data_IF_138581531948
#
_entry.id   IF_138581531948
#
_cell.length_a   1.000
_cell.length_b   1.000
_cell.length_c   1.000
_cell.angle_alpha   90.00
_cell.angle_beta   90.00
_cell.angle_gamma   90.00
#
_symmetry.space_group_name_H-M   'P 1'
#
loop_
_entity.id
_entity.type
_entity.pdbx_description
1 polymer ?
#
# COMPACT_ATOMS: atom_id res chain seq x y z
N UNK A 1 -8.93 -16.34 -6.35
CA UNK A 1 -8.97 -16.53 -8.18
C UNK A 1 -7.83 -15.41 -8.65
N UNK A 2 -6.62 -15.86 -9.01
CA UNK A 2 -5.37 -15.29 -9.63
C UNK A 2 -6.07 -14.94 -11.09
N UNK A 3 -6.20 -13.56 -10.75
CA UNK A 3 -6.65 -13.13 -12.44
C UNK A 3 -5.52 -13.12 -13.20
N UNK A 4 -5.16 -13.76 -13.69
CA UNK A 4 -3.34 -13.73 -14.75
C UNK A 4 -3.40 -13.62 -15.82
N UNK A 5 -3.14 -12.19 -16.30
CA UNK A 5 -2.97 -11.70 -18.15
C UNK A 5 -1.42 -12.15 -18.10
N UNK A 6 -1.50 -13.09 -18.98
CA UNK A 6 -0.16 -13.70 -19.53
C UNK A 6 0.81 -12.41 -20.40
N UNK A 7 1.42 -11.87 -20.17
CA UNK A 7 2.51 -11.27 -20.77
C UNK A 7 3.50 -10.76 -20.27
N UNK A 8 4.86 -11.32 -20.89
CA UNK A 8 6.32 -11.16 -20.03
C UNK A 8 7.02 -9.27 -20.54
N UNK A 9 6.47 -9.09 -19.45
CA UNK A 9 6.66 -7.88 -19.50
C UNK A 9 5.82 -6.72 -18.33
N UNK A 10 5.00 -7.31 -17.67
CA UNK A 10 4.10 -6.22 -16.68
C UNK A 10 5.12 -5.87 -15.39
N UNK A 11 4.27 -4.91 -14.94
CA UNK A 11 4.57 -4.46 -13.55
C UNK A 11 3.67 -5.21 -12.24
N UNK A 12 4.63 -5.52 -11.86
CA UNK A 12 3.59 -6.26 -10.48
C UNK A 12 3.39 -6.02 -9.25
N UNK A 13 2.09 -5.59 -9.14
CA UNK A 13 1.29 -5.37 -7.91
C UNK A 13 0.88 -6.59 -6.74
N UNK A 14 1.29 -6.18 -5.27
CA UNK A 14 0.13 -7.10 -4.67
C UNK A 14 -0.44 -6.24 -3.24
N UNK A 15 -1.51 -6.49 -3.95
CA UNK A 15 -2.55 -5.94 -2.92
C UNK A 15 -2.60 -6.94 -1.46
N UNK A 16 -2.83 -6.55 0.04
CA UNK A 16 -2.69 -7.55 1.09
C UNK A 16 -4.15 -5.92 1.68
N UNK A 17 -5.18 -7.36 2.28
CA UNK A 17 -5.89 -6.93 2.30
C UNK A 17 -6.66 -7.54 3.51
N UNK A 18 -7.25 -7.96 4.79
CA UNK A 18 -7.70 -8.86 5.68
C UNK A 18 -9.27 -8.99 5.37
N UNK A 19 -9.98 -7.84 4.89
CA UNK A 19 -11.31 -8.14 4.87
C UNK A 19 -12.41 -8.01 2.96
N UNK A 20 -10.60 -7.60 2.04
CA UNK A 20 -11.03 -8.16 0.75
C UNK A 20 -12.24 -7.17 0.47
N UNK A 21 -12.90 -6.05 0.90
CA UNK A 21 -13.90 -5.43 0.65
C UNK A 21 -13.48 -4.45 -0.79
N UNK A 22 -12.21 -3.48 -0.59
CA UNK A 22 -11.79 -2.82 -1.25
C UNK A 22 -10.72 -3.16 -2.73
N UNK A 23 -9.96 -4.19 -2.04
CA UNK A 23 -8.92 -4.89 -2.99
C UNK A 23 -9.61 -5.59 -4.13
N UNK A 24 -10.22 -5.92 -4.52
CA UNK A 24 -11.15 -6.37 -5.11
C UNK A 24 -11.17 -5.40 -6.33
N UNK A 25 -11.86 -4.36 -6.22
CA UNK A 25 -12.71 -3.19 -6.96
C UNK A 25 -11.17 -2.19 -7.26
N UNK A 26 -10.52 -2.14 -6.76
CA UNK A 26 -9.10 -1.77 -7.12
C UNK A 26 -8.22 -2.52 -8.15
N UNK A 27 -8.17 -3.69 -7.95
CA UNK A 27 -7.48 -4.92 -8.66
C UNK A 27 -8.33 -4.89 -9.82
N UNK A 28 -9.45 -4.49 -10.00
CA UNK A 28 -10.64 -4.30 -11.51
C UNK A 28 -10.23 -3.20 -12.31
N UNK A 29 -10.08 -2.08 -11.39
CA UNK A 29 -9.68 -0.85 -12.34
C UNK A 29 -8.27 -0.50 -12.59
N UNK A 30 -7.29 -1.47 -11.65
CA UNK A 30 -5.53 -1.58 -12.22
C UNK A 30 -5.47 -2.18 -13.86
N UNK A 31 -6.26 -3.23 -13.73
CA UNK A 31 -5.75 -3.99 -14.92
C UNK A 31 -6.88 -3.61 -16.29
N UNK A 32 -7.76 -2.74 -15.87
CA UNK A 32 -8.11 -2.04 -17.25
C UNK A 32 -7.47 -0.76 -17.41
N UNK A 33 -6.51 -0.72 -16.81
CA UNK A 33 -5.27 0.71 -17.26
C UNK A 33 -4.29 0.48 -18.62
N UNK A 34 -4.58 0.90 -19.30
CA UNK A 34 -3.88 0.91 -20.70
C UNK A 34 -2.47 2.12 -20.80
N UNK A 35 -1.82 2.50 -20.04
CA UNK A 35 -1.08 3.39 -19.85
C UNK A 35 0.58 1.77 -19.35
N UNK A 36 0.26 1.42 -18.71
CA UNK A 36 1.14 0.02 -18.08
C UNK A 36 0.43 -0.93 -17.92
N UNK A 37 1.04 -2.51 -18.63
CA UNK A 37 0.54 -3.50 -18.34
C UNK A 37 1.22 -3.83 -16.66
N UNK A 38 -0.52 -4.22 -15.91
CA UNK A 38 -0.30 -4.21 -14.46
C UNK A 38 -0.59 -5.83 -14.00
N UNK A 39 0.20 -6.57 -13.76
CA UNK A 39 -0.57 -7.76 -13.21
C UNK A 39 -0.61 -7.47 -11.16
N UNK A 40 -1.93 -8.28 -10.98
CA UNK A 40 -2.04 -7.59 -9.34
C UNK A 40 -2.50 -8.86 -8.96
N UNK A 41 -2.06 -9.42 -7.65
CA UNK A 41 -1.77 -10.23 -6.74
C UNK A 41 -2.35 -9.56 -5.47
N UNK A 42 -3.89 -10.56 -5.33
CA UNK A 42 -4.39 -10.44 -4.06
C UNK A 42 -4.22 -11.23 -2.87
N UNK A 43 -3.97 -10.74 -1.51
CA UNK A 43 -3.33 -11.65 -0.57
C UNK A 43 -4.63 -11.11 0.77
N UNK A 44 -4.88 -12.36 1.46
CA UNK A 44 -5.49 -11.60 2.82
C UNK A 44 -4.53 -11.36 3.99
N UNK A 45 -3.43 -11.96 3.49
CA UNK A 45 -2.14 -11.60 4.59
C UNK A 45 -0.91 -12.28 4.37
N UNK A 46 0.36 -11.83 4.93
CA UNK A 46 1.95 -12.40 4.37
C UNK A 46 2.03 -13.46 5.60
N UNK A 47 3.15 -14.53 5.45
CA UNK A 47 3.69 -14.34 4.26
C UNK A 47 2.48 -15.38 3.44
N UNK A 48 3.02 -14.86 1.73
CA UNK A 48 2.05 -16.05 0.76
C UNK A 48 2.69 -17.27 1.05
N UNK A 49 1.47 -18.43 0.66
CA UNK A 49 2.05 -19.83 0.95
C UNK A 49 3.53 -20.03 -0.12
N UNK A 50 4.16 -20.96 0.40
CA UNK A 50 5.21 -21.39 -0.02
C UNK A 50 5.88 -21.99 -1.96
N UNK A 51 4.43 -22.30 -2.04
CA UNK A 51 4.30 -23.05 -3.47
C UNK A 51 5.08 -22.17 -4.21
N UNK A 52 6.03 -22.86 -5.07
CA UNK A 52 6.71 -22.08 -6.21
C UNK A 52 7.93 -20.96 -6.22
N UNK A 53 8.66 -20.85 -4.47
CA UNK A 53 9.18 -19.94 -4.56
C UNK A 53 10.19 -20.15 -5.38
N UNK A 54 11.00 -20.53 -5.60
CA UNK A 54 12.14 -20.41 -6.98
C UNK A 54 11.71 -19.90 -7.89
N UNK A 55 10.23 -19.78 -8.32
CA UNK A 55 9.73 -19.13 -9.36
C UNK A 55 8.65 -18.05 -9.40
N UNK A 56 9.06 -17.59 -8.04
CA UNK A 56 7.94 -16.12 -7.95
C UNK A 56 8.72 -15.01 -8.31
N UNK A 57 7.30 -14.86 -8.88
CA UNK A 57 8.11 -13.51 -9.34
C UNK A 57 8.48 -12.48 -8.66
N UNK A 58 9.62 -11.31 -9.60
CA UNK A 58 9.51 -10.36 -8.69
C UNK A 58 8.82 -9.17 -8.50
N UNK A 59 8.14 -9.00 -7.18
CA UNK A 59 7.03 -7.66 -6.66
C UNK A 59 7.69 -6.69 -6.51
N UNK A 60 6.81 -5.67 -7.51
CA UNK A 60 7.71 -4.36 -7.70
C UNK A 60 7.05 -3.45 -6.53
N UNK A 61 5.45 -3.10 -6.42
CA UNK A 61 4.83 -3.14 -5.22
C UNK A 61 4.15 -4.03 -4.04
N UNK A 62 4.20 -3.95 -2.90
CA UNK A 62 3.54 -4.10 -1.96
C UNK A 62 2.64 -3.15 -1.36
N UNK A 63 0.95 -2.93 -1.28
CA UNK A 63 0.29 -2.02 -0.93
C UNK A 63 -0.84 -2.40 0.11
N UNK A 64 -0.27 -2.38 1.18
CA UNK A 64 -1.09 -2.70 2.23
C UNK A 64 -2.58 -1.97 2.69
N UNK A 65 -3.75 -2.28 2.15
CA UNK A 65 -5.16 -1.80 2.61
C UNK A 65 -5.29 -2.23 4.10
N UNK A 66 -5.61 -0.95 4.57
CA UNK A 66 -5.99 -1.16 6.13
C UNK A 66 -7.64 -0.37 6.48
N UNK A 67 -8.66 -1.00 6.66
CA UNK A 67 -9.79 -0.35 6.86
C UNK A 67 -9.86 0.27 8.06
N UNK A 68 -9.77 1.49 8.34
CA UNK A 68 -9.69 2.18 9.68
C UNK A 68 -10.49 2.42 10.66
N UNK A 69 -11.86 1.20 10.12
CA UNK A 69 -13.18 0.85 11.11
C UNK A 69 -12.79 -0.41 12.01
N UNK A 70 -11.69 -1.07 11.30
CA UNK A 70 -11.30 -2.81 11.57
C UNK A 70 -10.25 -2.19 12.56
N UNK A 71 -10.44 -2.68 13.58
CA UNK A 71 -8.97 -3.18 14.15
C UNK A 71 -8.13 -4.32 13.79
N UNK A 72 -8.92 -5.50 13.52
CA UNK A 72 -7.95 -6.25 12.64
C UNK A 72 -7.45 -6.21 11.73
N UNK A 73 -8.00 -4.93 10.82
CA UNK A 73 -7.43 -4.85 9.18
C UNK A 73 -5.77 -4.40 9.46
N UNK A 74 -6.05 -3.51 10.79
CA UNK A 74 -4.40 -2.77 10.83
C UNK A 74 -3.73 -3.64 12.10
N UNK A 75 -3.72 -5.00 12.81
CA UNK A 75 -2.99 -5.92 13.42
C UNK A 75 -2.78 -6.46 12.18
N UNK A 76 -3.70 -7.28 11.27
CA UNK A 76 -3.31 -7.99 10.34
C UNK A 76 -2.09 -7.23 9.17
N UNK A 77 -2.08 -5.97 9.17
CA UNK A 77 -1.15 -5.63 8.17
C UNK A 77 0.19 -5.68 9.10
N UNK A 78 0.26 -5.14 10.17
CA UNK A 78 1.54 -5.22 11.23
C UNK A 78 2.22 -6.54 11.56
N UNK A 79 1.23 -7.85 11.64
CA UNK A 79 1.46 -8.68 11.69
C UNK A 79 2.22 -9.12 9.94
N UNK A 80 1.67 -9.02 9.00
CA UNK A 80 2.20 -9.45 7.44
C UNK A 80 3.28 -8.63 7.25
N UNK A 81 3.90 -7.62 8.05
CA UNK A 81 5.01 -7.02 7.40
C UNK A 81 6.62 -7.43 7.86
N UNK A 82 6.35 -8.30 9.08
CA UNK A 82 6.78 -9.59 9.68
C UNK A 82 8.25 -10.10 8.55
N UNK A 83 7.32 -10.63 7.31
CA UNK A 83 7.54 -11.45 6.89
C UNK A 83 7.88 -10.69 5.04
N UNK A 84 7.72 -9.46 5.06
CA UNK A 84 8.35 -8.65 3.83
C UNK A 84 10.15 -8.87 4.05
N UNK A 85 11.29 -8.92 3.21
CA UNK A 85 12.42 -8.64 3.35
C UNK A 85 12.51 -6.84 3.44
N UNK A 86 13.63 -6.29 4.38
CA UNK A 86 14.02 -5.15 4.93
C UNK A 86 13.74 -4.55 3.24
N UNK A 87 14.85 -4.96 2.20
CA UNK A 87 14.54 -3.92 0.82
C UNK A 87 13.55 -3.84 0.28
N UNK A 88 12.25 -4.11 0.49
CA UNK A 88 11.06 -3.50 0.31
C UNK A 88 10.80 -2.42 0.80
N UNK A 89 10.91 -1.57 1.97
CA UNK A 89 10.84 -0.35 2.24
C UNK A 89 11.36 0.72 1.74
N UNK A 90 12.43 0.17 0.82
CA UNK A 90 13.17 1.07 0.29
C UNK A 90 12.33 1.59 -0.92
N UNK A 91 11.06 1.82 -0.78
CA UNK A 91 10.30 2.04 -2.11
C UNK A 91 9.64 1.26 -2.75
N UNK A 92 8.93 0.15 -1.93
CA UNK A 92 8.61 -0.93 -2.74
C UNK A 92 7.41 -1.64 -1.49
N UNK A 93 6.63 -0.70 -0.85
CA UNK A 93 5.94 -0.70 0.30
C UNK A 93 4.99 0.79 0.22
N UNK A 94 4.05 0.85 -0.16
CA UNK A 94 2.95 1.84 0.38
C UNK A 94 1.64 1.09 1.18
N UNK A 95 1.27 1.95 2.14
CA UNK A 95 0.21 1.87 2.85
C UNK A 95 -0.95 2.72 1.87
N UNK A 96 -2.56 2.16 2.17
CA UNK A 96 -3.49 2.56 1.73
C UNK A 96 -4.16 2.21 2.96
N UNK A 97 -5.07 3.53 3.49
CA UNK A 97 -6.32 3.67 4.06
C UNK A 97 -7.40 4.08 3.52
N UNK A 98 -8.45 3.39 4.10
CA UNK A 98 -10.01 3.57 3.62
C UNK A 98 -10.41 3.96 5.14
N UNK A 99 -11.89 4.27 5.00
CA UNK A 99 -12.88 4.77 5.94
C UNK A 99 -12.30 5.94 6.59
N UNK A 100 -11.38 6.84 6.41
CA UNK A 100 -10.46 7.57 6.87
C UNK A 100 -11.67 8.95 7.44
N UNK A 101 -12.43 8.83 7.16
CA UNK A 101 -13.73 10.25 7.03
C UNK A 101 -14.98 9.58 7.63
N UNK A 102 -14.58 8.22 8.07
CA UNK A 102 -16.06 7.61 8.95
C UNK A 102 -15.99 7.73 10.63
N UNK A 103 -17.00 8.44 10.82
CA UNK A 103 -17.17 9.30 12.71
C UNK A 103 -17.03 7.50 13.12
N UNK A 104 -16.83 6.56 13.16
CA UNK A 104 -16.59 5.27 13.52
C UNK A 104 -15.35 5.08 13.62
N UNK A 105 -14.36 5.43 12.84
CA UNK A 105 -13.14 5.12 12.97
C UNK A 105 -12.27 6.03 13.87
N UNK A 106 -11.29 5.41 14.79
CA UNK A 106 -11.03 5.71 15.82
C UNK A 106 -9.59 6.43 15.40
N UNK A 107 -9.79 8.27 15.83
CA UNK A 107 -8.70 8.87 15.75
C UNK A 107 -7.26 8.24 15.88
N UNK A 108 -6.93 7.61 16.83
CA UNK A 108 -5.93 6.53 17.39
C UNK A 108 -5.38 5.72 16.51
N UNK A 109 -6.03 5.40 15.43
CA UNK A 109 -6.04 3.99 14.67
C UNK A 109 -5.40 4.73 13.43
N UNK A 110 -5.68 6.17 13.74
CA UNK A 110 -5.14 6.74 11.88
C UNK A 110 -3.85 7.39 12.03
N UNK A 111 -3.45 7.41 13.58
CA UNK A 111 -2.15 8.10 14.03
C UNK A 111 -1.55 6.92 14.06
N UNK A 112 -1.86 5.25 14.52
CA UNK A 112 -1.11 4.88 14.48
C UNK A 112 -0.85 3.64 13.16
N UNK A 113 -1.53 4.20 12.27
CA UNK A 113 -1.14 3.96 10.57
C UNK A 113 0.02 5.03 10.14
N UNK A 114 -0.16 6.41 10.90
CA UNK A 114 0.73 7.35 10.30
C UNK A 114 2.10 7.06 10.77
N UNK A 115 2.47 6.44 12.19
CA UNK A 115 3.85 6.17 12.77
C UNK A 115 4.16 5.38 12.12
N UNK A 116 3.27 3.89 11.86
CA UNK A 116 4.28 3.17 10.84
C UNK A 116 4.55 3.29 9.78
N UNK A 117 3.27 3.87 9.10
CA UNK A 117 4.26 4.59 7.52
C UNK A 117 5.15 5.65 7.59
N UNK A 118 5.31 6.65 8.69
CA UNK A 118 6.69 7.16 8.49
C UNK A 118 7.34 6.46 9.17
N UNK A 119 7.75 5.40 10.28
CA UNK A 119 8.83 4.44 10.57
C UNK A 119 9.20 3.58 9.68
N UNK A 120 8.29 3.26 8.57
CA UNK A 120 8.97 2.35 7.63
C UNK A 120 9.45 3.22 6.41
N UNK A 121 9.53 4.60 6.40
CA UNK A 121 9.70 5.47 5.41
C UNK A 121 8.57 4.92 3.98
N UNK A 122 7.61 4.88 4.17
CA UNK A 122 6.52 3.65 3.19
C UNK A 122 5.49 5.10 3.00
N UNK A 123 4.88 4.94 1.37
CA UNK A 123 3.83 6.48 1.51
C UNK A 123 2.95 5.74 1.89
N UNK A 124 1.39 6.97 2.31
CA UNK A 124 0.72 6.49 2.96
C UNK A 124 -0.69 7.12 2.30
N UNK A 125 -1.68 6.05 1.54
CA UNK A 125 -2.83 7.36 0.74
C UNK A 125 -3.89 6.66 1.12
N UNK A 126 -4.75 7.92 0.98
CA UNK A 126 -5.89 8.05 1.53
C UNK A 126 -6.65 7.77 0.46
N UNK A 127 -8.04 6.53 0.58
CA UNK A 127 -8.89 5.86 -0.52
C UNK A 127 -10.07 6.07 -0.09
N UNK A 128 -11.18 6.82 -1.09
CA UNK A 128 -12.71 6.24 -0.75
C UNK A 128 -12.83 5.20 -1.24
N UNK A 129 -13.36 4.29 -0.99
CA UNK A 129 -14.14 3.24 -1.35
C UNK A 129 -15.57 3.25 -1.82
N UNK A 130 -16.48 4.18 -0.99
CA UNK A 130 -17.88 3.84 -1.15
C UNK A 130 -18.42 4.47 -2.60
N UNK A 131 -17.36 5.26 -3.47
CA UNK A 131 -17.42 5.79 -5.10
C UNK A 131 -16.47 5.15 -6.21
N UNK A 132 -17.71 4.95 -7.20
CA UNK A 132 -16.33 4.45 -8.07
C UNK A 132 -15.07 5.34 -8.90
N UNK A 133 -15.75 6.88 -8.33
CA UNK A 133 -14.96 7.88 -8.95
C UNK A 133 -13.85 7.51 -7.39
N UNK A 134 -13.98 7.32 -6.15
CA UNK A 134 -13.09 7.35 -5.41
C UNK A 134 -12.12 6.15 -5.40
N UNK A 135 -12.36 5.12 -5.92
CA UNK A 135 -11.87 4.33 -6.05
C UNK A 135 -10.29 4.47 -7.61
N UNK A 136 -11.41 5.14 -8.36
CA UNK A 136 -10.90 5.42 -9.74
C UNK A 136 -9.10 6.34 -9.32
N UNK A 137 -9.48 7.51 -9.00
CA UNK A 137 -8.59 8.56 -7.97
C UNK A 137 -7.86 7.27 -6.88
N UNK A 138 -8.48 6.58 -5.95
CA UNK A 138 -7.19 5.49 -5.79
C UNK A 138 -6.41 5.10 -6.40
N UNK A 139 -6.42 4.08 -7.69
CA UNK A 139 -5.85 3.69 -8.53
C UNK A 139 -4.88 4.66 -9.29
N UNK A 140 -5.47 6.07 -10.08
CA UNK A 140 -4.56 6.75 -10.37
C UNK A 140 -3.15 7.25 -9.38
N UNK A 141 -3.72 7.37 -8.65
CA UNK A 141 -2.41 7.87 -7.36
C UNK A 141 -1.44 6.61 -6.91
N UNK A 142 -2.17 5.39 -6.56
CA UNK A 142 -1.14 4.04 -6.52
C UNK A 142 -0.70 3.85 -7.80
N UNK A 143 -0.85 3.92 -9.00
CA UNK A 143 -0.46 3.73 -10.28
C UNK A 143 0.71 4.74 -10.55
N UNK A 144 1.03 5.77 -10.02
CA UNK A 144 1.96 6.64 -10.15
C UNK A 144 3.01 6.10 -8.78
N UNK A 145 2.54 5.43 -8.30
CA UNK A 145 3.60 5.05 -7.13
C UNK A 145 4.00 3.26 -7.69
N UNK A 146 3.42 2.99 -8.63
CA UNK A 146 4.00 1.41 -8.75
C UNK A 146 4.89 1.83 -10.50
N UNK A 147 4.55 2.65 -10.74
CA UNK A 147 5.49 3.41 -12.15
C UNK A 147 6.67 3.79 -11.48
N UNK A 148 6.48 4.33 -10.54
CA UNK A 148 8.40 4.56 -9.77
C UNK A 148 8.68 3.19 -9.43
N UNK A 149 7.84 2.55 -8.35
CA UNK A 149 8.81 1.48 -7.68
C UNK A 149 9.17 0.46 -8.62
N UNK A 150 8.71 0.50 -9.90
CA UNK A 150 9.13 -0.62 -11.49
C UNK A 150 10.20 0.24 -11.71
N UNK A 151 10.51 1.44 -11.86
CA UNK A 151 11.90 1.89 -13.02
C UNK A 151 11.39 2.52 -13.93
N UNK A 152 9.66 2.69 -14.60
CA UNK A 152 9.17 3.44 -15.71
C UNK A 152 9.57 4.74 -15.57
N UNK A 153 9.57 5.35 -14.66
CA UNK A 153 9.79 7.16 -14.56
C UNK A 153 11.12 7.64 -14.53
N UNK A 154 11.57 7.79 -15.49
CA UNK A 154 13.27 8.51 -15.72
C UNK A 154 13.71 9.40 -14.61
N UNK A 155 14.53 9.19 -13.87
CA UNK A 155 14.59 10.13 -12.80
C UNK A 155 13.91 9.93 -11.46
N UNK A 156 13.04 9.45 -11.36
CA UNK A 156 12.20 9.20 -9.98
C UNK A 156 12.76 8.00 -9.46
N UNK A 157 12.76 7.65 -8.61
CA UNK A 157 13.11 5.88 -7.83
C UNK A 157 12.44 5.85 -6.70
N UNK A 158 11.94 4.75 -6.02
CA UNK A 158 11.31 4.51 -4.98
C UNK A 158 11.38 5.38 -3.89
N UNK A 159 12.64 4.99 -3.82
CA UNK A 159 13.77 5.60 -2.73
C UNK A 159 13.70 6.91 -2.26
N UNK A 160 13.28 7.84 -3.80
CA UNK A 160 12.67 9.59 -4.21
C UNK A 160 11.63 9.77 -3.53
N UNK A 161 10.68 8.83 -3.70
CA UNK A 161 9.32 8.72 -3.58
C UNK A 161 9.14 8.64 -1.83
N UNK A 162 9.57 7.30 -1.59
CA UNK A 162 9.53 7.16 0.30
C UNK A 162 10.20 8.63 0.73
N UNK A 163 11.11 9.53 0.15
CA UNK A 163 11.55 10.48 1.02
C UNK A 163 10.45 11.90 0.81
N UNK A 164 9.76 11.68 -0.58
CA UNK A 164 8.40 13.27 -0.46
C UNK A 164 7.17 12.77 0.09
N UNK A 165 6.85 11.56 0.22
CA UNK A 165 5.99 11.08 0.88
C UNK A 165 5.50 11.24 2.46
N UNK A 166 6.85 11.97 2.90
CA UNK A 166 7.20 11.17 4.10
C UNK A 166 6.17 12.37 5.01
N UNK A 167 5.31 11.42 5.57
CA UNK A 167 4.46 12.17 6.95
C UNK A 167 5.32 12.69 8.10
N UNK A 168 5.12 13.93 7.55
CA UNK A 168 5.54 14.51 9.27
C UNK A 168 4.93 15.07 9.91
N UNK A 169 4.74 13.88 11.04
CA UNK A 169 4.23 14.12 12.28
C UNK A 169 4.46 15.42 12.97
N UNK A 170 3.80 16.25 13.39
CA UNK A 170 3.94 17.36 14.35
C UNK A 170 4.76 16.45 15.44
N UNK A 171 6.77 17.29 15.71
CA UNK A 171 6.61 17.07 16.99
C UNK A 171 6.15 17.84 17.90
N UNK A 172 5.50 16.19 18.53
CA UNK A 172 5.29 17.17 20.02
C UNK A 172 6.10 17.50 20.70
N UNK A 173 5.78 19.05 20.80
CA UNK A 173 7.16 19.92 21.83
C UNK A 173 6.41 19.62 23.13
N UNK A 174 6.53 18.65 23.91
CA UNK A 174 6.77 18.93 25.25
C UNK A 174 8.32 19.36 25.14
N UNK A 175 8.32 20.68 25.43
CA UNK A 175 9.16 21.26 25.76
C UNK A 175 9.42 20.89 27.29
N UNK A 176 10.39 20.64 28.32
CA UNK A 176 10.50 20.60 29.31
C UNK A 176 10.97 22.06 29.61
N UNK A 177 10.08 22.56 30.65
CA UNK A 177 10.25 23.51 31.35
C UNK A 177 11.60 23.34 32.41
N UNK A 178 12.60 23.92 32.23
CA UNK A 178 13.29 23.78 32.86
C UNK A 178 13.18 25.21 34.33
N UNK A 179 13.02 24.67 35.38
CA UNK A 179 13.09 25.91 36.48
C UNK A 179 13.20 27.66 35.75
#
# INVERSE_FOLDING_TARGET
MTATACGAGGNRATLVESEEQFQQSLADVLVEETSVTVNVRLAKSLPLPMENDESRPRIDLVVFIINLTSELSLQSAEASLKYLDPGYFLGKVCFMVTNARNASAPAERLDAVRKLAASLHCPLLFAENQTPDGVASATERLLTILKVAAGLVPIATGLYVSNLTRCTLPLDIDQPSFD
#
